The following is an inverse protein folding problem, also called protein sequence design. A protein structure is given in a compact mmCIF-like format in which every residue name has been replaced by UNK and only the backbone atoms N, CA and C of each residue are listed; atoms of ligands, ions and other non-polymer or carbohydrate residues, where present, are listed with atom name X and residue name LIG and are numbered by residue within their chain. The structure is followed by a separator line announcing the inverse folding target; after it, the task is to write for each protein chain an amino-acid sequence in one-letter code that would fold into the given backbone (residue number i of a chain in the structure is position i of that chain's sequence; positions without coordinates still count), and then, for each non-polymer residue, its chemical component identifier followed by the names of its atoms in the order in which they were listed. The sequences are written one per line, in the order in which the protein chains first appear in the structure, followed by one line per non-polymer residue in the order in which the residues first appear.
data_IF_744931866929
#
_entry.id   IF_744931866929
#
_cell.length_a   1.000
_cell.length_b   1.000
_cell.length_c   1.000
_cell.angle_alpha   90.00
_cell.angle_beta   90.00
_cell.angle_gamma   90.00
#
_symmetry.space_group_name_H-M   'P 1'
#
loop_
_entity.id
_entity.type
_entity.pdbx_description
1 polymer ?
#
# COMPACT_ATOMS: atom_id res chain seq x y z
N UNK A 1 10.84 16.31 -21.20
CA UNK A 1 10.33 14.99 -20.77
C UNK A 1 11.29 14.54 -19.20
N UNK A 2 10.48 15.14 -17.85
CA UNK A 2 11.67 15.01 -17.05
C UNK A 2 11.64 13.63 -16.56
N UNK A 3 12.85 12.60 -16.95
CA UNK A 3 13.01 11.38 -16.50
C UNK A 3 13.40 11.33 -15.20
N UNK A 4 12.15 10.72 -14.35
CA UNK A 4 12.35 10.78 -13.03
C UNK A 4 12.55 9.36 -13.01
N UNK A 5 14.13 9.02 -13.10
CA UNK A 5 15.29 8.40 -12.33
C UNK A 5 13.79 7.38 -11.18
N UNK A 6 13.81 6.00 -11.71
CA UNK A 6 12.85 5.67 -10.85
C UNK A 6 13.35 5.48 -8.88
N UNK A 7 12.52 6.19 -8.17
CA UNK A 7 12.87 6.13 -7.09
C UNK A 7 12.52 5.21 -6.34
N UNK A 8 13.75 4.65 -5.63
CA UNK A 8 13.59 3.67 -4.81
C UNK A 8 12.58 4.18 -3.01
N UNK A 9 11.58 3.68 -3.08
CA UNK A 9 10.84 4.19 -1.66
C UNK A 9 10.76 3.05 -0.72
N UNK A 10 11.81 2.80 0.79
CA UNK A 10 11.95 1.90 1.99
C UNK A 10 10.41 1.65 2.62
N UNK A 11 9.72 0.50 2.79
CA UNK A 11 8.75 1.31 3.47
C UNK A 11 8.37 0.00 4.23
N UNK A 12 8.18 -0.11 5.17
CA UNK A 12 8.10 -1.36 6.63
C UNK A 12 6.63 -2.04 6.17
N UNK A 13 6.50 -3.52 6.37
CA UNK A 13 5.36 -4.35 6.24
C UNK A 13 5.33 -4.81 7.01
N UNK A 14 3.97 -5.27 7.86
CA UNK A 14 4.04 -6.65 8.40
C UNK A 14 3.81 -7.84 8.31
N UNK A 15 4.54 -8.84 8.47
CA UNK A 15 5.21 -10.16 7.70
C UNK A 15 3.78 -10.67 6.96
N UNK A 16 2.56 -10.75 7.92
CA UNK A 16 1.36 -11.00 6.84
C UNK A 16 1.05 -10.75 6.16
N UNK A 17 1.07 -9.16 6.23
CA UNK A 17 0.79 -8.22 4.17
C UNK A 17 1.78 -8.44 3.51
N UNK A 18 3.17 -8.39 3.73
CA UNK A 18 4.39 -9.18 3.11
C UNK A 18 4.39 -10.47 2.41
N UNK A 19 3.84 -11.26 3.01
CA UNK A 19 4.01 -12.74 2.08
C UNK A 19 2.70 -12.61 1.44
N UNK A 20 1.41 -11.95 1.58
CA UNK A 20 0.70 -11.47 0.38
C UNK A 20 1.12 -10.81 -0.72
N UNK A 21 2.19 -9.42 -0.89
CA UNK A 21 2.54 -8.82 -2.17
C UNK A 21 3.59 -9.80 -2.43
N UNK A 22 4.53 -10.87 -1.51
CA UNK A 22 5.59 -11.47 -2.16
C UNK A 22 5.01 -12.85 -2.94
N UNK A 23 3.47 -12.80 -2.63
CA UNK A 23 2.82 -14.19 -3.08
C UNK A 23 2.19 -13.14 -4.41
N UNK A 24 2.02 -12.36 -4.76
CA UNK A 24 1.26 -11.43 -5.54
C UNK A 24 0.09 -11.78 -5.69
N UNK A 25 -0.78 -11.80 -4.41
CA UNK A 25 -1.85 -12.18 -4.12
C UNK A 25 -2.98 -10.55 -3.92
N UNK A 26 -1.51 -10.34 -2.93
CA UNK A 26 -1.86 -8.59 -3.14
C UNK A 26 -1.52 -7.35 -3.97
N UNK A 27 -2.30 -6.63 -4.54
CA UNK A 27 -1.85 -5.83 -5.63
C UNK A 27 -2.33 -3.86 -5.35
N UNK A 28 -3.18 -4.02 -4.31
CA UNK A 28 -3.40 -2.93 -3.77
C UNK A 28 -2.99 -2.84 -2.07
N UNK A 29 -1.45 -1.76 -2.20
CA UNK A 29 -1.27 -1.55 -1.16
C UNK A 29 -2.09 -0.13 -0.49
N UNK A 30 -2.17 0.15 1.21
CA UNK A 30 -3.13 0.96 1.35
C UNK A 30 -1.82 1.77 2.14
N UNK A 31 -1.86 3.15 2.62
CA UNK A 31 -1.60 3.95 3.22
C UNK A 31 -2.06 5.30 3.48
N UNK A 32 -2.01 6.01 4.43
CA UNK A 32 -2.48 6.96 4.11
C UNK A 32 -1.93 8.31 3.75
N UNK A 33 -2.67 9.39 3.13
CA UNK A 33 -1.98 10.39 2.65
C UNK A 33 -0.68 11.38 3.45
N UNK A 34 0.20 10.70 4.03
CA UNK A 34 1.60 11.41 4.23
C UNK A 34 2.40 12.33 3.73
N UNK A 35 2.88 13.01 4.02
CA UNK A 35 3.57 14.51 3.09
C UNK A 35 5.11 13.55 2.82
N UNK A 36 5.50 12.46 2.96
CA UNK A 36 6.49 12.10 2.04
C UNK A 36 5.84 11.35 1.12
N UNK A 37 4.71 10.63 0.88
CA UNK A 37 3.98 10.04 0.18
C UNK A 37 3.39 10.38 -0.70
N UNK A 38 3.55 12.32 -1.01
CA UNK A 38 2.68 13.33 -1.44
C UNK A 38 3.59 13.13 -3.17
N UNK A 39 4.92 12.84 -3.58
CA UNK A 39 5.26 12.95 -4.55
C UNK A 39 5.54 11.44 -5.49
N UNK A 40 4.96 10.18 -4.55
CA UNK A 40 4.68 8.89 -5.18
C UNK A 40 4.36 9.03 -6.33
N UNK A 41 4.79 8.61 -7.49
CA UNK A 41 4.11 8.23 -9.01
C UNK A 41 4.30 7.38 -9.38
N UNK A 42 3.48 6.59 -10.81
CA UNK A 42 3.46 5.44 -11.53
C UNK A 42 4.94 5.61 -12.19
N UNK A 43 5.78 4.37 -11.83
CA UNK A 43 7.02 3.52 -12.44
C UNK A 43 7.94 4.04 -10.75
N UNK A 44 7.48 4.49 -9.75
CA UNK A 44 8.67 4.39 -9.15
C UNK A 44 8.43 3.23 -8.14
N UNK A 45 9.24 2.60 -7.65
CA UNK A 45 9.84 1.14 -7.17
C UNK A 45 9.59 1.33 -5.19
N UNK A 46 8.74 0.53 -5.09
CA UNK A 46 8.56 0.40 -3.31
C UNK A 46 9.67 -0.79 -3.00
N UNK A 47 10.68 -0.35 -2.26
CA UNK A 47 11.12 -1.79 -1.41
C UNK A 47 10.31 -2.27 -0.23
N UNK A 48 9.72 -3.19 0.00
CA UNK A 48 9.07 -3.47 1.25
C UNK A 48 9.96 -3.99 1.90
N UNK A 49 10.36 -4.25 3.32
CA UNK A 49 11.04 -4.96 4.61
C UNK A 49 10.38 -5.08 5.64
N UNK A 50 10.54 -6.51 5.89
CA UNK A 50 9.79 -7.06 7.43
C UNK A 50 10.85 -6.14 8.86
N UNK A 51 10.34 -5.59 9.54
CA UNK A 51 11.07 -4.85 10.67
C UNK A 51 11.83 -5.85 11.23
N UNK A 52 12.93 -5.49 11.24
CA UNK A 52 13.77 -6.82 12.51
C UNK A 52 13.97 -8.03 11.76
N UNK A 53 14.05 -8.17 10.25
CA UNK A 53 14.22 -9.20 9.30
C UNK A 53 15.51 -8.36 8.34
N UNK A 54 16.09 -9.56 7.42
CA UNK A 54 16.97 -9.23 6.24
C UNK A 54 15.89 -9.33 5.04
N UNK A 55 14.88 -9.89 5.23
CA UNK A 55 13.53 -10.06 3.80
C UNK A 55 13.23 -8.79 3.04
N UNK A 56 12.90 -8.51 1.53
CA UNK A 56 12.54 -7.75 0.89
C UNK A 56 11.84 -7.75 0.10
N UNK A 57 11.26 -7.63 -0.50
CA UNK A 57 10.55 -7.03 -1.86
C UNK A 57 9.82 -6.18 -2.37
N UNK A 58 10.47 -6.29 -3.66
CA UNK A 58 10.65 -5.04 -4.33
C UNK A 58 8.91 -4.77 -5.12
N UNK A 59 8.45 -3.80 -5.61
CA UNK A 59 7.04 -3.29 -6.23
C UNK A 59 7.00 -2.33 -6.83
N UNK A 60 6.85 -2.65 -8.09
CA UNK A 60 6.35 -1.42 -9.68
C UNK A 60 4.89 -0.67 -8.61
N UNK A 61 5.12 0.98 -8.74
CA UNK A 61 3.31 1.61 -8.29
C UNK A 61 3.34 1.47 -9.63
N UNK A 62 2.14 1.01 -10.21
CA UNK A 62 1.25 1.10 -11.19
C UNK A 62 0.11 2.29 -11.59
N UNK A 63 -0.21 2.42 -10.49
CA UNK A 63 -0.94 3.63 -9.98
C UNK A 63 -1.20 4.32 -8.87
N UNK A 64 -1.66 5.47 -8.53
CA UNK A 64 -1.66 5.75 -6.88
C UNK A 64 -3.28 6.75 -6.98
N UNK A 65 -3.88 6.22 -6.00
CA UNK A 65 -5.62 6.97 -6.21
C UNK A 65 -5.94 7.36 -5.00
N UNK A 66 -6.30 8.48 -4.76
CA UNK A 66 -6.71 9.29 -3.04
C UNK A 66 -7.96 8.87 -2.65
N UNK A 67 -8.00 8.77 -1.71
CA UNK A 67 -9.50 8.74 -1.46
C UNK A 67 -9.84 9.43 -0.03
N UNK A 68 -11.30 9.66 0.27
CA UNK A 68 -11.29 10.30 1.63
C UNK A 68 -11.25 9.60 2.83
N UNK A 69 -11.20 8.49 2.69
CA UNK A 69 -11.47 7.77 3.94
C UNK A 69 -10.91 6.32 3.28
N UNK A 70 -10.87 5.19 4.48
CA UNK A 70 -10.81 3.64 4.30
C UNK A 70 -11.68 2.87 3.53
N UNK A 71 -12.95 3.39 3.62
CA UNK A 71 -14.26 3.12 3.31
C UNK A 71 -14.42 3.28 1.75
N UNK A 72 -14.16 4.27 1.75
CA UNK A 72 -14.26 4.75 -0.48
C UNK A 72 -13.04 4.14 -0.62
N UNK A 73 -12.16 3.76 -0.07
CA UNK A 73 -10.84 3.07 -0.67
C UNK A 73 -11.43 1.30 -0.95
N UNK A 74 -12.33 0.94 -0.13
CA UNK A 74 -12.38 -0.73 0.10
C UNK A 74 -13.62 -0.50 -0.92
N UNK A 75 -14.06 0.02 -1.20
CA UNK A 75 -15.11 0.07 -2.18
C UNK A 75 -15.12 0.40 -3.68
N UNK A 76 -14.03 1.26 -3.69
CA UNK A 76 -13.55 1.52 -4.78
C UNK A 76 -12.21 0.46 -5.67
N UNK A 77 -11.54 0.13 -5.11
CA UNK A 77 -10.47 -0.80 -5.38
C UNK A 77 -11.04 -2.16 -5.29
N UNK A 78 -11.69 -2.69 -4.35
CA UNK A 78 -12.46 -3.99 -3.92
C UNK A 78 -11.65 -4.56 -3.28
N UNK A 79 -12.11 -5.10 -2.24
CA UNK A 79 -11.04 -5.93 -0.90
C UNK A 79 -10.70 -6.71 -0.89
N UNK A 80 -10.77 -7.29 -2.47
CA UNK A 80 -10.18 -8.56 -2.58
C UNK A 80 -8.62 -8.32 -3.33
N UNK A 81 -8.52 -7.30 -3.59
CA UNK A 81 -7.32 -6.75 -4.21
C UNK A 81 -6.32 -6.17 -3.32
N UNK A 82 -7.22 -6.07 -1.86
CA UNK A 82 -6.29 -5.03 -0.73
C UNK A 82 -5.66 -6.02 0.30
N UNK A 83 -6.94 -7.42 0.32
CA UNK A 83 -6.61 -8.59 1.28
C UNK A 83 -7.75 -9.80 0.83
N UNK A 84 -7.08 -10.64 -0.06
CA UNK A 84 -8.39 -11.34 -0.15
C UNK A 84 -8.58 -12.68 0.88
N UNK A 85 -7.83 -12.89 2.19
CA UNK A 85 -7.64 -13.22 3.31
C UNK A 85 -8.50 -13.25 4.26
N UNK A 86 -9.24 -11.70 4.50
CA UNK A 86 -10.13 -11.86 5.57
C UNK A 86 -11.20 -10.82 4.62
N UNK A 87 -12.65 -10.80 6.00
CA UNK A 87 -13.57 -9.88 5.19
C UNK A 87 -13.56 -8.13 4.74
N UNK A 88 -14.17 -7.21 4.12
CA UNK A 88 -14.27 -6.11 4.71
C UNK A 88 -14.19 -5.52 5.83
N UNK A 89 -14.68 -5.87 6.43
CA UNK A 89 -15.13 -4.90 7.96
C UNK A 89 -13.89 -5.86 8.39
N UNK A 90 -13.46 -6.67 8.67
CA UNK A 90 -11.70 -7.29 9.32
C UNK A 90 -10.75 -6.66 8.66
N UNK A 91 -11.01 -6.46 7.39
CA UNK A 91 -9.85 -5.07 6.93
C UNK A 91 -9.82 -3.72 7.34
N UNK A 92 -11.26 -3.41 7.30
CA UNK A 92 -11.22 -1.87 7.69
C UNK A 92 -10.60 -2.17 9.20
N UNK A 93 -11.65 -2.31 10.12
CA UNK A 93 -10.76 -2.82 11.64
C UNK A 93 -8.84 -3.35 11.56
N UNK A 94 -8.54 -3.56 11.13
CA UNK A 94 -7.07 -4.23 10.98
C UNK A 94 -6.32 -2.56 10.33
N UNK A 95 -6.83 -2.08 9.12
CA UNK A 95 -6.47 -0.45 8.65
C UNK A 95 -6.26 0.04 9.72
N UNK A 96 -7.46 -0.19 10.58
CA UNK A 96 -8.27 1.52 11.75
C UNK A 96 -7.14 1.68 12.75
N UNK A 97 -6.75 0.01 12.96
CA UNK A 97 -6.03 -0.74 14.39
C UNK A 97 -4.54 -0.05 14.11
N UNK A 98 -4.25 0.12 12.77
CA UNK A 98 -2.81 0.80 12.22
C UNK A 98 -2.82 2.15 11.94
N UNK A 99 -4.08 2.63 11.38
CA UNK A 99 -3.93 3.93 10.94
C UNK A 99 -5.43 4.35 11.75
N UNK A 100 -5.03 4.93 13.16
CA UNK A 100 -6.21 5.64 13.78
C UNK A 100 -6.76 6.74 13.02
N UNK A 101 -7.77 7.20 13.54
CA UNK A 101 -8.87 8.49 13.19
C UNK A 101 -8.07 9.86 12.49
N UNK A 102 -6.88 10.40 13.64
CA UNK A 102 -5.99 11.50 13.21
C UNK A 102 -5.44 10.77 11.60
N UNK A 103 -4.81 9.80 11.96
CA UNK A 103 -4.36 9.63 10.00
C UNK A 103 -5.15 9.41 9.07
N UNK A 104 -6.29 8.42 9.91
CA UNK A 104 -7.67 8.54 8.47
C UNK A 104 -7.90 9.78 8.01
N UNK A 105 -8.07 11.28 8.57
CA UNK A 105 -8.23 12.12 8.41
C UNK A 105 -7.32 13.27 7.30
N UNK A 106 -5.99 12.27 7.38
CA UNK A 106 -4.88 13.00 6.33
C UNK A 106 -5.31 12.43 4.61
N UNK A 107 -6.72 11.54 4.78
CA UNK A 107 -6.91 10.81 3.98
C UNK A 107 -6.57 9.60 3.24
N UNK A 108 -7.11 8.74 2.65
CA UNK A 108 -6.16 6.89 2.46
C UNK A 108 -5.66 7.20 1.08
N UNK A 109 -4.58 7.04 0.58
CA UNK A 109 -4.00 5.92 -0.57
C UNK A 109 -3.96 4.68 -0.64
N UNK A 110 -5.04 4.74 -2.16
CA UNK A 110 -4.45 3.47 -3.05
C UNK A 110 -3.15 3.42 -3.72
N UNK A 111 -2.31 2.89 -3.55
CA UNK A 111 -1.24 2.57 -4.31
C UNK A 111 -0.92 0.76 -5.15
N UNK A 112 -1.89 0.65 -6.77
CA UNK A 112 -1.56 -0.38 -7.43
C UNK A 112 -0.39 -0.52 -7.25
N UNK A 113 0.12 -2.02 -7.24
CA UNK A 113 1.45 -2.55 -7.12
C UNK A 113 1.36 -3.60 -7.67
N UNK A 114 2.56 -3.82 -8.59
CA UNK A 114 2.81 -5.06 -8.95
C UNK A 114 4.41 -5.62 -8.74
N UNK A 115 4.84 -6.69 -8.31
CA UNK A 115 5.63 -7.47 -7.83
C UNK A 115 6.48 -7.50 -9.36
N UNK A 116 7.76 -7.58 -8.69
CA UNK A 116 9.00 -7.26 -9.06
C UNK A 116 9.55 -8.35 -9.19
N UNK A 117 9.86 -9.48 -10.51
CA UNK A 117 10.41 -10.52 -10.48
C UNK A 117 12.04 -11.06 -9.86
#
# INVERSE_FOLDING_TARGET
MTDRTARVRELNLYRQYFDLVAAGTKTIEVRVKYPHLADLAVGDTIRFRIKDTCESCDVMVLRVTEYPDFNALLDGEGPSHVNPTVTRDQQLANIRSIYGPEKEALGALAIEIERVP
#
